data_IF_640298246739
#
_entry.id   IF_640298246739
#
_cell.length_a   1.000
_cell.length_b   1.000
_cell.length_c   1.000
_cell.angle_alpha   90.00
_cell.angle_beta   90.00
_cell.angle_gamma   90.00
#
_symmetry.space_group_name_H-M   'P 1'
#
loop_
_entity.id
_entity.type
_entity.pdbx_description
1 polymer ?
#
# COMPACT_ATOMS: atom_id res chain seq x y z
N UNK A 1 18.84 -18.47 12.82
CA UNK A 1 19.28 -18.52 11.56
C UNK A 1 18.69 -17.10 11.02
N UNK A 2 19.74 -15.94 11.27
CA UNK A 2 18.65 -14.34 11.12
C UNK A 2 18.86 -14.45 9.79
N UNK A 3 17.42 -14.78 8.64
CA UNK A 3 17.70 -14.59 7.34
C UNK A 3 17.67 -13.18 7.39
N UNK A 4 18.15 -12.60 6.43
CA UNK A 4 18.48 -11.16 5.80
C UNK A 4 17.73 -10.78 4.93
N UNK A 5 16.58 -9.51 4.96
CA UNK A 5 15.95 -9.42 4.29
C UNK A 5 16.17 -9.58 2.77
N UNK A 6 17.40 -9.10 2.21
CA UNK A 6 17.71 -8.85 1.14
C UNK A 6 17.71 -9.90 0.49
N UNK A 7 17.99 -11.25 1.02
CA UNK A 7 17.49 -12.42 0.37
C UNK A 7 16.32 -12.75 -0.11
N UNK A 8 15.68 -12.36 0.61
CA UNK A 8 13.87 -12.37 0.02
C UNK A 8 13.85 -11.27 -1.23
N UNK A 9 14.74 -10.16 -1.22
CA UNK A 9 14.42 -9.24 -1.95
C UNK A 9 13.67 -8.24 -1.40
N UNK A 10 13.74 -7.83 -0.40
CA UNK A 10 13.20 -7.10 0.72
C UNK A 10 14.67 -5.85 1.04
N UNK A 11 13.69 -4.76 0.39
CA UNK A 11 14.63 -3.64 1.66
C UNK A 11 14.58 -3.25 2.85
N UNK A 12 15.34 -2.99 3.74
CA UNK A 12 15.09 -2.39 4.91
C UNK A 12 15.27 -1.06 5.06
N UNK A 13 14.00 -0.59 5.66
CA UNK A 13 14.07 1.23 5.88
C UNK A 13 14.39 1.85 7.05
N UNK A 14 14.19 0.96 7.66
CA UNK A 14 14.60 1.27 9.46
C UNK A 14 14.06 0.10 10.58
N UNK A 15 14.01 -0.18 12.10
CA UNK A 15 13.95 -1.19 13.04
C UNK A 15 12.57 -1.95 12.79
N UNK A 16 12.35 -2.76 12.17
CA UNK A 16 10.99 -3.62 12.27
C UNK A 16 10.30 -2.89 10.66
N UNK A 17 10.95 -2.19 9.86
CA UNK A 17 10.74 -1.62 8.57
C UNK A 17 10.92 -1.97 7.13
N UNK A 18 10.08 -2.37 6.30
CA UNK A 18 10.80 -2.40 5.08
C UNK A 18 9.91 -3.19 4.00
N UNK A 19 10.50 -2.85 2.73
CA UNK A 19 9.60 -2.79 1.56
C UNK A 19 9.95 -4.11 0.76
N UNK A 20 9.34 -4.17 -0.38
CA UNK A 20 9.13 -5.40 -1.27
C UNK A 20 8.77 -4.66 -2.72
N UNK A 21 9.49 -4.56 -3.84
CA UNK A 21 9.05 -4.73 -5.00
C UNK A 21 8.46 -5.98 -5.48
N UNK A 22 7.58 -6.17 -6.36
CA UNK A 22 7.38 -7.47 -6.69
C UNK A 22 7.02 -7.36 -7.94
N UNK A 23 7.62 -8.70 -8.18
CA UNK A 23 7.91 -8.78 -10.08
C UNK A 23 7.07 -8.19 -11.10
N UNK A 24 5.82 -8.12 -10.80
CA UNK A 24 4.67 -7.19 -11.75
C UNK A 24 4.69 -6.25 -11.42
N UNK A 25 4.33 -5.09 -12.77
CA UNK A 25 4.47 -4.02 -12.97
C UNK A 25 4.93 -2.88 -11.59
N UNK A 26 6.23 -3.62 -10.89
CA UNK A 26 6.89 -2.89 -9.64
C UNK A 26 6.02 -2.07 -8.69
N UNK A 27 4.95 -3.31 -7.86
CA UNK A 27 4.30 -2.73 -7.14
C UNK A 27 4.81 -3.14 -6.02
N UNK A 28 4.52 -2.53 -5.07
CA UNK A 28 5.26 -2.30 -3.44
C UNK A 28 4.52 -2.47 -2.50
N UNK A 29 4.74 -3.81 -1.33
CA UNK A 29 4.36 -4.17 -0.48
C UNK A 29 5.24 -3.65 0.81
N UNK A 30 4.83 -3.54 1.83
CA UNK A 30 5.24 -3.27 3.06
C UNK A 30 5.21 -3.33 4.50
N UNK A 31 6.23 -3.99 5.22
CA UNK A 31 6.32 -4.65 6.68
C UNK A 31 6.63 -3.73 7.41
N UNK A 32 5.58 -3.53 8.61
CA UNK A 32 5.82 -2.78 9.73
C UNK A 32 5.63 -3.76 10.94
N UNK A 33 6.77 -3.71 11.75
CA UNK A 33 6.87 -4.97 13.04
C UNK A 33 6.80 -4.15 14.27
N UNK A 34 5.90 -4.24 15.26
CA UNK A 34 5.95 -3.74 16.51
C UNK A 34 6.54 -5.11 17.72
N UNK A 35 6.07 -5.00 18.47
CA UNK A 35 5.91 -6.34 19.65
C UNK A 35 4.85 -7.39 19.37
N UNK A 36 3.42 -6.55 19.44
CA UNK A 36 2.84 -7.34 19.34
C UNK A 36 2.37 -8.08 17.80
N UNK A 37 2.28 -7.10 17.42
CA UNK A 37 1.37 -7.19 15.90
C UNK A 37 2.56 -7.07 14.75
N UNK A 38 2.38 -6.98 13.54
CA UNK A 38 2.72 -7.17 12.52
C UNK A 38 1.73 -6.35 11.19
N UNK A 39 2.33 -5.46 10.51
CA UNK A 39 1.26 -4.60 9.46
C UNK A 39 1.98 -4.83 7.91
N UNK A 40 1.19 -5.55 7.42
CA UNK A 40 1.40 -5.64 5.84
C UNK A 40 0.72 -4.80 5.06
N UNK A 41 1.17 -3.75 4.45
CA UNK A 41 0.48 -2.60 3.19
C UNK A 41 0.72 -3.14 2.16
N UNK A 42 -0.63 -3.76 1.56
CA UNK A 42 -0.89 -3.93 0.25
C UNK A 42 -0.13 -5.46 -0.04
N UNK A 43 -0.67 -6.22 -0.90
CA UNK A 43 -0.65 -7.89 -0.70
C UNK A 43 -0.29 -8.33 -2.22
N UNK A 44 0.24 -7.69 -3.32
CA UNK A 44 -0.22 -8.14 -5.07
C UNK A 44 -1.11 -8.73 -5.63
N UNK A 45 -0.56 -8.74 -6.72
CA UNK A 45 -1.41 -9.15 -7.57
C UNK A 45 -2.35 -10.41 -7.75
N UNK A 46 -1.97 -11.32 -7.14
CA UNK A 46 -2.67 -12.78 -7.17
C UNK A 46 -2.53 -13.12 -5.78
N UNK A 47 -3.30 -14.01 -5.31
CA UNK A 47 -3.46 -14.82 -4.46
C UNK A 47 -2.08 -15.51 -4.25
N UNK A 48 -1.54 -15.99 -5.67
CA UNK A 48 0.10 -16.88 -5.29
C UNK A 48 0.86 -16.10 -4.92
N UNK A 49 1.18 -15.01 -5.19
CA UNK A 49 1.70 -13.82 -4.79
C UNK A 49 1.48 -13.29 -3.15
N UNK A 50 0.28 -13.16 -2.79
CA UNK A 50 -0.16 -13.29 -1.76
C UNK A 50 0.43 -14.90 -0.55
N UNK A 51 0.28 -15.56 -1.02
CA UNK A 51 1.05 -16.82 -0.26
C UNK A 51 2.51 -16.77 -0.13
N UNK A 52 3.51 -16.27 -1.13
CA UNK A 52 4.37 -15.99 -0.99
C UNK A 52 5.00 -15.26 -0.03
N UNK A 53 4.10 -13.68 0.02
CA UNK A 53 4.61 -13.22 1.03
C UNK A 53 4.15 -13.28 2.17
N UNK A 54 2.84 -13.80 2.27
CA UNK A 54 2.70 -14.26 3.75
C UNK A 54 3.84 -15.33 4.34
N UNK A 55 4.31 -16.29 3.56
CA UNK A 55 5.59 -17.19 3.76
C UNK A 55 6.96 -16.23 3.83
N UNK A 56 7.12 -15.23 3.48
CA UNK A 56 8.63 -14.40 4.04
C UNK A 56 8.09 -13.71 4.54
N UNK A 57 7.43 -13.59 4.76
CA UNK A 57 7.21 -12.63 6.49
C UNK A 57 6.87 -13.09 7.48
N UNK A 58 6.38 -14.29 7.38
CA UNK A 58 6.19 -15.42 8.48
C UNK A 58 8.10 -15.76 8.54
N UNK A 59 8.62 -16.17 7.73
CA UNK A 59 10.07 -16.07 7.81
C UNK A 59 11.12 -15.21 8.46
N UNK A 60 10.82 -14.12 8.12
CA UNK A 60 11.70 -12.73 8.36
C UNK A 60 11.18 -12.32 9.60
N UNK A 61 10.09 -12.46 10.43
CA UNK A 61 9.55 -11.81 11.43
C UNK A 61 9.41 -13.29 12.35
N UNK A 62 9.58 -13.80 12.04
CA UNK A 62 9.58 -15.24 13.24
C UNK A 62 7.92 -15.21 13.49
N UNK A 63 7.19 -14.96 12.92
CA UNK A 63 5.62 -14.43 13.17
C UNK A 63 4.61 -13.93 12.31
N UNK A 64 3.10 -14.72 12.52
CA UNK A 64 2.31 -14.12 11.38
C UNK A 64 2.57 -12.57 11.33
N UNK A 65 1.70 -11.91 9.95
CA UNK A 65 1.00 -10.95 9.50
C UNK A 65 -0.19 -11.04 10.80
N UNK A 66 -0.34 -10.00 11.36
CA UNK A 66 -1.43 -9.35 12.02
C UNK A 66 -2.75 -8.88 11.55
N UNK A 67 -2.48 -7.45 10.89
CA UNK A 67 -3.19 -6.65 10.25
C UNK A 67 -2.60 -6.39 8.94
N UNK A 68 -3.81 -6.20 8.12
CA UNK A 68 -2.98 -5.64 6.64
C UNK A 68 -3.94 -4.40 6.26
N UNK A 69 -2.88 -3.47 6.25
CA UNK A 69 -3.84 -2.42 5.55
C UNK A 69 -3.76 -1.87 3.93
N UNK A 70 -4.84 -1.94 3.06
CA UNK A 70 -4.97 -1.73 1.54
C UNK A 70 -4.50 -0.46 0.97
N UNK A 71 -3.67 0.22 0.39
CA UNK A 71 -3.38 1.19 0.28
C UNK A 71 -4.68 1.80 -0.99
N UNK A 72 -5.61 1.22 -1.94
CA UNK A 72 -6.20 1.63 -2.74
C UNK A 72 -7.03 0.09 -3.51
N UNK A 73 -8.42 0.52 -4.19
CA UNK A 73 -8.76 -0.69 -5.11
C UNK A 73 -8.68 -1.34 -6.26
N UNK A 74 -6.89 -1.57 -6.27
CA UNK A 74 -6.44 -2.28 -7.74
C UNK A 74 -5.97 -3.53 -7.53
N UNK A 75 -6.19 -3.81 -8.66
CA UNK A 75 -5.77 -5.63 -8.53
C UNK A 75 -4.64 -5.82 -7.78
N UNK A 76 -3.42 -4.88 -8.54
CA UNK A 76 -1.78 -5.54 -7.96
C UNK A 76 -1.81 -4.95 -6.52
N UNK A 77 -2.16 -4.83 -5.64
CA UNK A 77 -2.46 -4.37 -4.10
C UNK A 77 -3.72 -5.48 -3.45
N UNK A 78 -4.84 -5.55 -3.56
CA UNK A 78 -5.77 -6.13 -3.15
C UNK A 78 -5.79 -7.64 -3.21
N UNK A 79 -5.71 -8.46 -4.83
CA UNK A 79 -5.83 -9.58 -4.71
C UNK A 79 -5.34 -10.89 -3.80
N UNK A 80 -3.59 -10.50 -3.50
CA UNK A 80 -3.07 -11.61 -2.43
C UNK A 80 -4.22 -11.27 -1.00
N UNK A 81 -4.62 -10.62 -1.01
CA UNK A 81 -5.08 -10.74 0.37
C UNK A 81 -5.64 -12.22 1.59
N UNK A 82 -6.34 -12.70 0.24
CA UNK A 82 -6.98 -13.95 0.65
C UNK A 82 -5.77 -15.02 1.41
N UNK A 83 -4.51 -14.83 1.13
CA UNK A 83 -3.81 -15.59 1.72
C UNK A 83 -3.63 -15.47 3.38
N UNK A 84 -4.13 -14.58 3.73
CA UNK A 84 -4.10 -14.08 5.16
C UNK A 84 -4.95 -14.30 6.13
N UNK A 85 -5.45 -15.49 6.45
CA UNK A 85 -6.62 -15.74 7.20
C UNK A 85 -6.58 -15.39 8.64
N UNK A 86 -7.66 -14.72 8.95
CA UNK A 86 -7.82 -14.33 9.87
C UNK A 86 -6.57 -12.89 10.54
N UNK A 87 -6.76 -12.26 9.43
CA UNK A 87 -5.98 -10.97 9.56
C UNK A 87 -7.16 -9.77 9.81
N UNK A 88 -6.74 -8.73 10.48
CA UNK A 88 -7.30 -7.50 10.46
C UNK A 88 -7.52 -6.57 9.30
N UNK A 89 -7.78 -6.79 8.09
CA UNK A 89 -8.14 -5.83 6.84
C UNK A 89 -8.40 -4.60 7.02
N UNK A 90 -7.74 -3.46 6.91
CA UNK A 90 -8.03 -2.19 7.09
C UNK A 90 -8.19 -1.26 5.00
N UNK A 91 -9.06 -0.63 5.42
CA UNK A 91 -9.25 0.15 3.89
C UNK A 91 -9.83 1.73 4.26
N UNK A 92 -9.37 2.57 3.55
CA UNK A 92 -10.44 4.12 3.43
C UNK A 92 -11.69 3.99 3.10
N UNK A 93 -12.32 4.57 3.98
CA UNK A 93 -13.97 5.08 4.09
C UNK A 93 -14.95 4.67 2.93
N UNK A 94 -15.41 3.84 2.74
CA UNK A 94 -16.31 3.21 1.24
C UNK A 94 -15.32 2.11 0.90
N UNK A 95 -14.42 1.88 0.77
CA UNK A 95 -13.22 0.79 0.02
C UNK A 95 -14.13 -0.63 0.36
N UNK A 96 -14.82 -0.72 1.59
CA UNK A 96 -15.56 -1.87 1.48
C UNK A 96 -16.74 -2.32 0.56
N UNK A 97 -17.90 -1.27 1.07
CA UNK A 97 -18.81 -1.16 -0.33
C UNK A 97 -18.05 -1.34 -1.83
N UNK A 98 -17.69 -0.54 -2.11
CA UNK A 98 -16.78 -0.44 -3.29
C UNK A 98 -16.33 -1.98 -3.69
N UNK A 99 -15.28 -3.06 -2.78
CA UNK A 99 -14.81 -4.16 -3.53
C UNK A 99 -15.54 -5.65 -3.12
N UNK A 100 -17.29 -4.86 -2.45
CA UNK A 100 -18.27 -6.03 -2.36
C UNK A 100 -18.71 -6.63 -3.15
N UNK A 101 -18.79 -5.84 -4.40
CA UNK A 101 -19.65 -6.02 -5.53
C UNK A 101 -17.89 -6.06 -6.91
N UNK A 102 -16.93 -5.80 -6.84
CA UNK A 102 -15.46 -5.31 -7.07
C UNK A 102 -14.99 -6.68 -7.53
N UNK A 103 -15.31 -8.02 -7.88
CA UNK A 103 -14.65 -9.09 -8.26
C UNK A 103 -14.73 -8.86 -9.72
N UNK A 104 -15.41 -8.01 -10.82
CA UNK A 104 -15.49 -8.78 -11.79
C UNK A 104 -14.78 -7.43 -12.64
N UNK A 105 -14.71 -6.47 -12.18
CA UNK A 105 -14.16 -4.91 -12.04
C UNK A 105 -12.29 -5.61 -12.28
N UNK A 106 -12.46 -6.45 -11.15
CA UNK A 106 -10.74 -6.47 -10.80
C UNK A 106 -10.08 -7.83 -11.33
N UNK A 107 -10.50 -8.64 -11.64
CA UNK A 107 -10.46 -9.74 -12.76
C UNK A 107 -10.54 -9.45 -14.01
N UNK A 108 -11.21 -8.11 -14.24
CA UNK A 108 -11.12 -7.39 -15.96
C UNK A 108 -10.01 -6.63 -16.07
N UNK A 109 -9.42 -6.06 -14.62
CA UNK A 109 -8.02 -5.11 -14.86
C UNK A 109 -7.06 -6.18 -15.22
N UNK A 110 -6.59 -6.99 -14.09
CA UNK A 110 -5.89 -8.22 -14.07
C UNK A 110 -5.41 -8.93 -15.36
N UNK A 111 -6.99 -9.43 -15.69
CA UNK A 111 -6.83 -9.81 -17.19
C UNK A 111 -5.93 -9.24 -18.20
N UNK A 112 -6.35 -7.58 -18.38
CA UNK A 112 -5.98 -6.71 -19.34
C UNK A 112 -4.98 -5.94 -19.00
N UNK A 113 -4.11 -6.51 -17.90
CA UNK A 113 -3.06 -5.99 -17.71
C UNK A 113 -1.97 -7.12 -17.91
N UNK A 114 -2.34 -8.52 -18.04
CA UNK A 114 -1.24 -9.34 -18.05
C UNK A 114 -1.70 -10.81 -17.21
N UNK A 115 -2.26 -10.38 -16.06
CA UNK A 115 -2.55 -11.90 -15.26
C UNK A 115 -3.22 -13.12 -15.83
N UNK A 116 -2.84 -14.20 -16.16
CA UNK A 116 -3.25 -14.79 -16.64
C UNK A 116 -4.54 -15.44 -16.10
N UNK A 117 -5.55 -15.28 -17.15
CA UNK A 117 -7.08 -15.26 -16.55
C UNK A 117 -7.62 -16.34 -15.61
N UNK A 118 -6.64 -17.60 -15.80
CA UNK A 118 -6.93 -18.63 -14.76
C UNK A 118 -6.78 -18.45 -13.26
N UNK A 119 -5.73 -17.55 -13.05
CA UNK A 119 -5.03 -16.67 -12.14
C UNK A 119 -5.71 -15.22 -11.48
N UNK A 120 -5.80 -14.66 -12.83
CA UNK A 120 -7.19 -13.73 -12.18
C UNK A 120 -8.06 -14.47 -12.10
N UNK A 121 -9.02 -15.07 -12.63
CA UNK A 121 -10.07 -15.74 -11.84
C UNK A 121 -10.13 -16.17 -10.18
N UNK A 122 -9.19 -17.40 -9.85
CA UNK A 122 -8.93 -17.55 -8.84
C UNK A 122 -8.44 -16.59 -7.70
N UNK A 123 -8.09 -15.65 -7.96
CA UNK A 123 -7.54 -14.09 -6.93
C UNK A 123 -8.72 -13.86 -6.67
N UNK A 124 -9.42 -13.16 -7.79
CA UNK A 124 -10.93 -12.25 -7.97
C UNK A 124 -12.15 -13.12 -6.95
N UNK A 125 -11.79 -14.92 -7.41
CA UNK A 125 -13.01 -15.51 -7.03
C UNK A 125 -12.97 -15.70 -5.48
N UNK A 126 -11.71 -15.19 -4.64
CA UNK A 126 -11.48 -15.29 -3.09
C UNK A 126 -11.44 -13.91 -2.72
N UNK A 127 -11.88 -12.61 -2.99
CA UNK A 127 -11.55 -11.08 -3.06
C UNK A 127 -12.07 -10.83 -1.56
N UNK A 128 -11.43 -10.50 -0.78
CA UNK A 128 -10.94 -9.64 0.74
C UNK A 128 -11.66 -8.18 0.72
N UNK A 129 -12.58 -8.31 1.13
CA UNK A 129 -13.30 -6.99 1.89
C UNK A 129 -12.87 -6.77 3.07
N UNK A 130 -11.94 -5.51 3.04
CA UNK A 130 -11.81 -4.80 4.32
C UNK A 130 -13.40 -4.80 5.68
N UNK A 131 -12.87 -4.86 6.68
CA UNK A 131 -13.79 -5.28 7.78
C UNK A 131 -13.10 -3.68 8.73
N UNK A 132 -12.47 -3.08 8.64
CA UNK A 132 -12.08 -1.97 9.64
C UNK A 132 -11.67 -0.35 8.57
N UNK A 133 -12.96 -0.25 8.21
CA UNK A 133 -12.80 0.96 7.59
C UNK A 133 -11.82 2.41 8.38
N UNK A 134 -11.53 3.09 7.71
CA UNK A 134 -10.50 4.31 8.46
C UNK A 134 -11.14 5.22 7.64
N UNK A 135 -11.91 6.58 9.10
CA UNK A 135 -12.22 7.58 8.61
C UNK A 135 -11.04 8.89 9.41
N UNK A 136 -10.94 9.26 8.13
CA UNK A 136 -10.08 10.44 8.59
C UNK A 136 -8.47 9.94 8.99
N UNK A 137 -8.24 10.01 10.33
CA UNK A 137 -6.65 9.20 11.04
C UNK A 137 -6.99 8.63 11.96
N UNK A 138 -6.46 6.95 11.75
CA UNK A 138 -6.43 5.84 12.98
C UNK A 138 -4.94 5.65 13.32
N UNK A 139 -5.02 5.68 14.21
CA UNK A 139 -3.78 5.03 15.32
C UNK A 139 -4.00 3.46 15.08
N UNK A 140 -3.33 2.88 14.53
CA UNK A 140 -3.09 1.47 15.27
C UNK A 140 -1.89 1.18 15.94
N UNK A 141 -1.75 0.87 17.27
CA UNK A 141 -0.79 -0.05 17.76
C UNK A 141 -0.34 -1.64 17.73
N UNK A 142 0.55 -1.70 17.40
CA UNK A 142 1.83 -2.98 17.06
C UNK A 142 2.47 -3.44 18.05
N UNK A 143 2.15 -2.51 19.21
CA UNK A 143 3.22 -2.98 20.70
C UNK A 143 4.45 -2.20 20.57
N UNK A 144 5.19 -2.30 22.09
CA UNK A 144 6.45 -1.58 21.90
C UNK A 144 6.56 -0.21 22.02
N UNK A 145 6.73 0.50 21.56
CA UNK A 145 7.37 2.03 20.53
C UNK A 145 6.54 2.11 19.26
N UNK A 146 6.13 0.77 18.67
CA UNK A 146 5.73 0.89 17.23
C UNK A 146 3.75 1.61 17.04
N UNK A 147 3.69 2.44 17.37
CA UNK A 147 2.39 3.14 16.94
C UNK A 147 2.51 3.29 15.01
N UNK A 148 1.38 3.08 14.49
CA UNK A 148 1.72 4.07 12.79
C UNK A 148 0.41 4.77 12.84
N UNK A 149 0.06 5.14 12.08
CA UNK A 149 -1.19 6.18 11.85
C UNK A 149 -1.79 5.90 10.18
N UNK A 150 -2.69 5.14 9.90
CA UNK A 150 -3.37 5.51 8.83
C UNK A 150 -4.24 6.18 8.77
N UNK A 151 -4.29 6.84 7.72
CA UNK A 151 -4.60 8.00 6.93
C UNK A 151 -5.42 7.84 5.70
N UNK A 152 -6.75 8.17 6.15
CA UNK A 152 -7.93 8.47 4.77
C UNK A 152 -7.63 9.97 3.70
N UNK A 153 -6.88 9.80 2.52
CA UNK A 153 -6.21 10.81 1.70
C UNK A 153 -7.67 11.42 1.65
N UNK A 154 -8.82 10.55 1.42
CA UNK A 154 -9.50 10.55 0.28
C UNK A 154 -9.41 10.40 -1.29
N UNK A 155 -10.61 11.09 -1.77
CA UNK A 155 -10.01 10.18 -3.83
C UNK A 155 -9.27 11.10 -4.12
N UNK A 156 -8.55 10.37 -4.83
CA UNK A 156 -7.17 11.16 -5.72
C UNK A 156 -6.39 10.29 -6.73
N UNK A 157 -5.76 9.47 -6.16
CA UNK A 157 -5.60 8.03 -7.11
C UNK A 157 -6.61 7.37 -7.54
N UNK A 158 -7.18 6.91 -6.68
CA UNK A 158 -8.93 6.08 -6.67
C UNK A 158 -9.91 6.91 -6.17
N UNK A 159 -10.94 6.37 -5.78
CA UNK A 159 -11.83 6.79 -5.13
C UNK A 159 -11.35 6.72 -3.48
N UNK A 160 -10.59 5.94 -3.10
CA UNK A 160 -10.19 5.78 -2.05
C UNK A 160 -8.97 5.43 -1.13
N UNK A 161 -8.06 6.25 -1.39
CA UNK A 161 -6.53 5.95 -0.94
C UNK A 161 -6.53 6.12 0.93
N UNK A 162 -5.84 5.36 0.82
CA UNK A 162 -5.37 5.25 2.26
C UNK A 162 -3.52 4.89 2.12
N UNK A 163 -3.11 6.19 3.14
CA UNK A 163 -1.79 5.76 3.30
C UNK A 163 -1.50 5.45 4.69
N UNK A 164 0.06 5.02 5.35
CA UNK A 164 0.35 4.66 6.44
C UNK A 164 1.19 5.47 6.90
N UNK A 165 1.75 6.55 8.00
CA UNK A 165 2.79 6.93 8.60
C UNK A 165 3.50 5.79 10.03
N UNK A 166 4.47 5.32 9.17
CA UNK A 166 5.06 5.03 10.42
C UNK A 166 5.92 5.92 11.28
N UNK A 167 6.09 6.52 12.16
CA UNK A 167 7.27 7.16 13.17
C UNK A 167 8.30 6.63 12.68
N UNK A 168 9.06 7.63 12.85
CA UNK A 168 10.73 7.78 13.41
C UNK A 168 11.10 7.09 14.90
N UNK A 169 11.79 6.24 14.91
CA UNK A 169 12.39 5.53 15.98
C UNK A 169 13.89 5.08 15.67
N UNK A 170 14.63 5.96 16.31
CA UNK A 170 16.02 5.44 17.09
C UNK A 170 17.13 6.27 16.00
N UNK A 171 16.51 7.08 15.79
CA UNK A 171 17.48 8.12 14.91
C UNK A 171 17.15 7.85 13.42
N UNK A 172 16.19 7.22 13.14
CA UNK A 172 15.75 6.52 11.67
C UNK A 172 14.19 8.02 11.46
N UNK A 173 14.44 8.39 10.00
CA UNK A 173 13.73 9.45 9.41
C UNK A 173 12.23 8.19 10.04
N UNK A 174 10.76 9.34 9.84
CA UNK A 174 9.53 8.61 9.05
C UNK A 174 9.35 7.76 7.98
N UNK A 175 8.72 6.84 8.00
CA UNK A 175 8.47 6.52 6.69
C UNK A 175 6.66 6.28 6.12
N UNK A 176 6.75 7.34 4.77
CA UNK A 176 5.05 6.85 4.35
C UNK A 176 5.20 6.44 3.59
N UNK A 177 3.97 4.90 3.95
CA UNK A 177 3.42 4.44 2.57
C UNK A 177 2.21 4.89 2.03
N UNK A 178 2.51 5.35 0.57
CA UNK A 178 1.90 6.18 -0.06
C UNK A 178 0.77 5.33 -0.70
N UNK A 179 1.02 4.04 -0.95
CA UNK A 179 0.60 3.58 -2.34
C UNK A 179 0.41 4.67 -3.62
N UNK A 180 -0.75 4.11 -4.55
CA UNK A 180 -0.34 4.99 -6.54
C UNK A 180 -0.66 6.26 -6.11
N UNK A 181 -0.96 7.00 -4.88
CA UNK A 181 -0.73 8.38 -4.52
C UNK A 181 0.40 9.10 -4.97
N UNK A 182 1.95 8.38 -4.63
CA UNK A 182 3.00 8.75 -5.82
C UNK A 182 3.41 7.54 -6.19
N UNK A 183 4.72 7.52 -7.66
CA UNK A 183 4.27 6.80 -8.43
C UNK A 183 6.10 7.07 -9.02
N UNK A 184 6.80 6.16 -8.92
CA UNK A 184 8.34 6.31 -9.39
C UNK A 184 8.62 5.38 -10.17
N UNK A 185 8.28 4.15 -10.62
CA UNK A 185 8.73 3.25 -12.14
C UNK A 185 7.97 3.78 -13.33
N UNK A 186 7.09 4.88 -12.94
CA UNK A 186 6.48 5.57 -14.33
C UNK A 186 6.02 6.63 -14.09
N UNK A 187 4.99 7.46 -14.90
CA UNK A 187 4.29 8.48 -14.87
C UNK A 187 2.68 7.81 -14.11
N UNK A 188 2.42 9.19 -13.37
CA UNK A 188 1.23 8.94 -12.46
C UNK A 188 -0.13 8.62 -13.32
N UNK A 189 -0.83 7.69 -12.83
CA UNK A 189 -1.72 7.25 -14.11
C UNK A 189 -3.77 7.43 -13.59
N UNK A 190 -4.28 7.95 -14.57
CA UNK A 190 -5.44 8.65 -13.81
C UNK A 190 -6.38 7.51 -14.51
N UNK A 191 -6.85 6.80 -13.45
CA UNK A 191 -7.87 6.07 -14.36
C UNK A 191 -9.67 6.42 -14.39
N UNK A 192 -10.68 5.83 -14.90
CA UNK A 192 -11.83 6.36 -14.57
C UNK A 192 -12.35 6.63 -12.87
N UNK A 193 -11.66 5.71 -11.82
CA UNK A 193 -11.97 6.06 -10.64
C UNK A 193 -11.09 7.34 -9.68
N UNK A 194 -10.00 7.39 -10.66
CA UNK A 194 -9.08 8.82 -9.99
C UNK A 194 -10.25 10.08 -9.92
N UNK A 195 -9.92 10.81 -9.25
CA UNK A 195 -9.97 12.55 -8.63
C UNK A 195 -8.91 13.42 -9.01
N UNK A 196 -8.49 13.28 -10.17
CA UNK A 196 -7.32 14.22 -10.77
C UNK A 196 -7.20 15.85 -9.92
N UNK A 197 -8.78 16.78 -9.71
CA UNK A 197 -8.74 18.42 -9.38
C UNK A 197 -8.29 17.96 -7.76
N UNK A 198 -8.35 16.54 -7.01
CA UNK A 198 -8.11 16.49 -5.84
C UNK A 198 -6.68 15.82 -5.39
N UNK A 199 -6.35 15.01 -6.37
CA UNK A 199 -4.41 15.09 -6.41
C UNK A 199 -3.48 15.82 -5.80
N UNK A 200 -3.18 16.72 -5.64
CA UNK A 200 -2.62 17.46 -6.00
C UNK A 200 -2.53 17.99 -4.11
N UNK A 201 -3.91 18.49 -3.64
CA UNK A 201 -4.16 18.48 -1.91
C UNK A 201 -3.99 17.08 -1.45
N UNK A 202 -4.49 15.51 -1.68
CA UNK A 202 -4.02 14.85 -1.53
C UNK A 202 -2.40 14.39 -1.27
N UNK A 203 -1.56 14.90 -1.99
CA UNK A 203 -0.51 15.05 -1.88
C UNK A 203 0.17 15.88 -0.85
N UNK A 204 -0.11 17.15 -0.95
CA UNK A 204 0.22 18.10 0.34
C UNK A 204 -0.07 17.45 1.74
N UNK A 205 -1.25 17.02 1.64
CA UNK A 205 -1.58 16.22 3.20
C UNK A 205 -0.61 14.99 3.48
N UNK A 206 -0.35 14.32 2.31
CA UNK A 206 0.75 13.23 2.58
C UNK A 206 2.01 13.86 2.92
N UNK A 207 2.84 14.89 2.58
CA UNK A 207 3.63 15.60 2.99
C UNK A 207 3.57 16.09 4.05
N UNK A 208 2.18 16.78 4.50
CA UNK A 208 2.20 17.55 6.29
C UNK A 208 2.54 15.95 7.06
N UNK A 209 1.64 15.20 6.35
CA UNK A 209 1.59 14.06 7.77
C UNK A 209 3.37 13.49 7.63
N UNK A 210 3.73 13.34 6.95
CA UNK A 210 5.71 12.56 6.92
C UNK A 210 6.45 13.77 7.09
N UNK A 211 6.32 15.15 6.88
CA UNK A 211 7.03 15.70 6.99
C UNK A 211 8.83 15.80 5.75
N UNK A 212 9.69 16.82 5.86
CA UNK A 212 10.76 17.00 4.99
C UNK A 212 11.80 16.23 4.72
N UNK A 213 11.97 15.07 6.23
CA UNK A 213 13.03 14.04 6.43
C UNK A 213 12.24 13.12 6.30
N UNK A 214 11.04 12.56 5.43
CA UNK A 214 10.64 11.43 5.61
C UNK A 214 11.01 10.33 4.34
N UNK A 215 11.33 9.42 4.90
CA UNK A 215 10.94 8.36 3.60
C UNK A 215 10.02 7.96 3.22
N UNK A 216 9.84 8.71 1.65
CA UNK A 216 8.14 8.12 0.55
C UNK A 216 8.52 6.71 0.21
N UNK A 217 6.70 5.78 0.32
CA UNK A 217 7.56 4.87 -0.52
C UNK A 217 6.08 4.70 -1.19
N UNK A 218 6.79 5.01 -2.45
CA UNK A 218 5.51 4.81 -3.51
C UNK A 218 4.87 3.49 -3.93
N UNK A 219 3.52 3.37 -4.46
CA UNK A 219 2.93 2.28 -4.75
C UNK A 219 3.71 1.82 -5.99
N UNK A 220 4.31 2.11 -6.87
CA UNK A 220 5.04 1.64 -7.68
C UNK A 220 6.62 2.05 -7.96
N UNK A 221 7.91 1.21 -7.79
CA UNK A 221 9.36 2.00 -7.87
C UNK A 221 9.98 2.12 -6.91
N UNK A 222 11.21 2.95 -6.54
CA UNK A 222 12.23 3.27 -5.46
C UNK A 222 11.45 4.30 -4.35
N UNK A 223 11.96 3.94 -3.60
CA UNK A 223 11.99 5.20 -1.91
C UNK A 223 12.31 6.67 -2.75
N UNK A 224 11.63 7.09 -2.29
CA UNK A 224 11.27 8.67 -2.93
C UNK A 224 11.73 9.69 -1.57
N UNK A 225 11.99 11.16 -1.83
CA UNK A 225 12.02 12.18 -0.88
C UNK A 225 10.85 12.99 -0.65
N UNK A 226 11.05 14.10 0.21
CA UNK A 226 9.77 15.38 -0.30
C UNK A 226 9.71 15.93 -1.33
N UNK A 227 10.67 15.82 -1.76
CA UNK A 227 11.22 16.83 -3.29
C UNK A 227 10.48 16.28 -3.99
N UNK A 228 10.60 14.74 -4.48
CA UNK A 228 9.78 14.17 -5.49
C UNK A 228 8.64 14.09 -5.01
N UNK A 229 7.99 13.93 -3.69
CA UNK A 229 6.45 14.25 -3.90
C UNK A 229 6.24 15.62 -4.48
N UNK A 230 6.84 16.75 -3.94
CA UNK A 230 6.34 18.30 -4.38
C UNK A 230 6.36 18.04 -6.00
N UNK A 231 7.50 17.77 -6.59
CA UNK A 231 8.09 17.52 -7.60
C UNK A 231 6.48 17.19 -8.94
N UNK A 232 6.39 15.71 -8.15
CA UNK A 232 4.75 15.46 -8.67
C UNK A 232 3.71 16.19 -8.70
N UNK A 233 3.09 16.19 -7.41
CA UNK A 233 2.16 17.16 -6.88
C UNK A 233 1.55 18.46 -8.00
N UNK A 234 3.42 19.17 -8.07
CA UNK A 234 3.16 20.21 -9.18
C UNK A 234 2.87 19.43 -10.25
N UNK A 235 3.73 18.69 -10.99
CA UNK A 235 3.17 18.24 -12.53
C UNK A 235 2.29 18.21 -12.61
N UNK A 236 0.81 17.19 -11.38
CA UNK A 236 -0.49 16.53 -11.13
C UNK A 236 -0.87 18.00 -11.81
N UNK A 237 -0.75 19.05 -10.57
CA UNK A 237 -1.33 20.40 -10.89
C UNK A 237 -1.45 20.83 -11.79
N UNK A 238 -0.47 20.82 -12.90
CA UNK A 238 -0.37 21.45 -13.98
C UNK A 238 -0.89 20.30 -14.97
N UNK A 239 -1.39 19.63 -15.09
CA UNK A 239 -1.53 18.47 -15.89
C UNK A 239 -3.08 18.64 -16.08
N UNK A 240 -3.21 18.04 -14.89
CA UNK A 240 -5.28 18.70 -14.68
C UNK A 240 -5.76 20.10 -14.67
N UNK A 241 -5.07 21.16 -14.47
CA UNK A 241 -5.51 22.31 -14.67
C UNK A 241 -5.62 22.75 -16.31
N UNK A 242 -5.59 21.78 -16.83
CA UNK A 242 -5.70 22.36 -18.30
C UNK A 242 -6.74 21.22 -18.96
N UNK A 243 -7.68 20.55 -17.94
CA UNK A 243 -8.49 20.30 -18.39
C UNK A 243 -9.90 20.72 -17.79
#
# INVERSE_FOLDING_TARGET
>A
MDIAWEDFGWERLGNGVGRRRLPGWDATVALVAGTDGVLLYDTGSTLREGVELRRQAEALLGRRVTHIALSHPHFDHVLGTAAFAGVRVYGSAGLTALLWDGEQALYGDAVRQGVPEDEAARSADTLVVPQHEVHGEQALDLGGDRRVLLADLGPAHSSHDLAVLVPGSDGAPPVVLCGDLVEESGEPQAGPDAAPGRWPAALDRLLELGGEDAVYVPGHGAVVDAAFVRKQRAALAERFAAE
#
